data_IF_976330092384
#
_entry.id   IF_976330092384
#
_cell.length_a   1.000
_cell.length_b   1.000
_cell.length_c   1.000
_cell.angle_alpha   90.00
_cell.angle_beta   90.00
_cell.angle_gamma   90.00
#
_symmetry.space_group_name_H-M   'P 1'
#
loop_
_entity.id
_entity.type
_entity.pdbx_description
1 polymer ?
#
# COMPACT_ATOMS: atom_id res chain seq x y z
N UNK A 1 -3.69 -3.61 -13.85
CA UNK A 1 -3.25 -3.11 -12.44
C UNK A 1 -2.38 -4.02 -11.69
N UNK A 2 -1.17 -3.73 -11.56
CA UNK A 2 -0.19 -3.99 -10.49
C UNK A 2 -0.84 -3.25 -8.95
N UNK A 3 -0.49 -3.56 -8.08
CA UNK A 3 -0.63 -3.48 -6.35
C UNK A 3 0.91 -4.21 -6.29
N UNK A 4 2.08 -3.27 -5.53
CA UNK A 4 2.99 -3.76 -5.08
C UNK A 4 3.02 -3.94 -3.10
N UNK A 5 3.23 -4.61 -3.00
CA UNK A 5 3.32 -4.69 -1.35
C UNK A 5 4.79 -4.43 -1.07
N UNK A 6 4.78 -3.84 0.15
CA UNK A 6 6.65 -4.11 0.86
C UNK A 6 6.34 -3.86 2.17
N UNK A 7 7.37 -3.95 2.98
CA UNK A 7 7.80 -4.26 4.44
C UNK A 7 8.47 -3.02 4.58
N UNK A 8 8.37 -2.27 5.61
CA UNK A 8 9.33 -1.14 6.18
C UNK A 8 10.56 -1.85 6.56
N UNK A 9 11.78 -1.09 6.35
CA UNK A 9 13.09 -1.37 6.69
C UNK A 9 13.24 -1.55 8.08
N UNK A 10 12.73 -0.87 8.96
CA UNK A 10 12.86 -1.15 10.49
C UNK A 10 11.64 -1.31 10.89
N UNK A 11 10.77 -2.03 10.68
CA UNK A 11 9.68 -2.78 11.47
C UNK A 11 9.15 -4.20 10.84
N UNK A 12 8.96 -4.73 12.13
CA UNK A 12 8.48 -6.36 11.32
C UNK A 12 6.96 -6.78 11.09
N UNK A 13 5.95 -5.67 11.45
CA UNK A 13 4.94 -5.57 11.02
C UNK A 13 4.42 -4.38 10.22
N UNK A 14 5.16 -3.36 9.79
CA UNK A 14 4.46 -2.54 9.21
C UNK A 14 4.99 -2.78 7.35
N UNK A 15 3.77 -1.97 6.42
CA UNK A 15 3.65 -2.38 5.25
C UNK A 15 2.98 -1.03 4.40
N UNK A 16 3.69 -1.34 3.47
CA UNK A 16 3.11 -0.14 2.17
C UNK A 16 2.76 -1.17 1.15
N UNK A 17 1.25 -0.81 0.92
CA UNK A 17 0.80 -1.76 -0.56
C UNK A 17 0.73 0.22 -1.69
N UNK A 18 1.09 -0.24 -2.90
CA UNK A 18 1.06 1.08 -3.85
C UNK A 18 0.66 -0.03 -5.06
N UNK A 19 0.06 1.52 -6.13
CA UNK A 19 -0.09 0.74 -7.49
C UNK A 19 0.22 2.27 -8.15
N UNK A 20 0.76 2.71 -9.38
CA UNK A 20 1.22 3.52 -9.90
C UNK A 20 -0.40 3.59 -11.29
N UNK A 21 -0.86 4.37 -11.45
CA UNK A 21 -2.00 4.70 -12.29
C UNK A 21 -1.66 4.75 -13.65
N UNK A 22 -1.97 3.70 -14.61
CA UNK A 22 -1.93 3.88 -16.52
C UNK A 22 -2.21 5.17 -17.12
N UNK A 23 -3.11 5.91 -16.44
CA UNK A 23 -3.44 6.73 -17.07
C UNK A 23 -3.49 8.59 -16.47
N UNK A 24 -3.15 8.38 -15.30
CA UNK A 24 -2.85 9.61 -14.63
C UNK A 24 -1.66 10.02 -13.99
N UNK A 25 -0.29 8.92 -14.56
CA UNK A 25 1.08 9.55 -13.10
C UNK A 25 0.77 9.77 -11.83
N UNK A 26 -0.42 9.31 -11.21
CA UNK A 26 -0.54 9.64 -9.83
C UNK A 26 -0.52 7.96 -9.21
N UNK A 27 0.63 8.12 -7.57
CA UNK A 27 0.41 7.01 -6.94
C UNK A 27 -0.23 6.46 -5.74
N UNK A 28 -1.47 5.50 -6.02
CA UNK A 28 -2.15 5.32 -5.05
C UNK A 28 -1.40 4.62 -3.52
N UNK A 29 -1.68 4.62 -3.36
CA UNK A 29 -0.95 4.05 -1.41
C UNK A 29 -1.32 4.05 -0.63
N UNK A 30 -1.14 2.94 0.23
CA UNK A 30 -1.92 3.40 2.22
C UNK A 30 -0.44 2.27 2.74
N UNK A 31 -0.63 2.19 3.66
CA UNK A 31 -0.37 2.09 4.96
C UNK A 31 -0.75 0.87 5.72
N UNK A 32 -0.59 0.21 6.24
CA UNK A 32 -1.35 -0.85 6.96
C UNK A 32 0.01 -2.25 8.27
N UNK A 33 -0.38 -2.36 8.66
CA UNK A 33 -0.29 -3.76 10.19
C UNK A 33 -0.60 -4.43 9.44
N UNK A 34 0.51 -5.41 9.75
CA UNK A 34 0.28 -6.93 9.92
C UNK A 34 -0.61 -7.98 10.89
N UNK A 35 -1.46 -7.17 11.04
CA UNK A 35 -2.74 -7.55 11.67
C UNK A 35 -4.39 -7.65 11.16
N UNK A 36 -5.19 -7.76 11.98
CA UNK A 36 -6.72 -8.09 11.15
C UNK A 36 -6.94 -6.85 10.84
N UNK A 37 -6.86 -5.76 11.95
CA UNK A 37 -7.01 -4.58 10.98
C UNK A 37 -6.34 -4.01 9.69
N UNK A 38 -5.22 -4.27 9.58
CA UNK A 38 -4.25 -4.03 8.39
C UNK A 38 -4.91 -4.96 7.36
N UNK A 39 -5.06 -6.01 7.39
CA UNK A 39 -5.66 -7.06 6.63
C UNK A 39 -7.10 -6.15 5.96
N UNK A 40 -7.93 -5.17 6.88
CA UNK A 40 -9.21 -5.15 6.37
C UNK A 40 -8.71 -4.16 5.55
N UNK A 41 -7.70 -2.68 6.35
CA UNK A 41 -7.19 -1.71 5.74
C UNK A 41 -6.67 -1.83 4.04
N UNK A 42 -5.97 -2.94 3.82
CA UNK A 42 -5.37 -3.20 2.65
C UNK A 42 -6.65 -3.84 1.58
N UNK A 43 -8.13 -4.77 2.74
CA UNK A 43 -8.61 -5.29 1.66
C UNK A 43 -9.26 -3.81 0.79
N UNK A 44 -9.78 -2.98 1.76
CA UNK A 44 -10.45 -1.94 1.24
C UNK A 44 -9.86 -0.53 0.26
N UNK A 45 -8.42 -1.07 0.40
CA UNK A 45 -7.63 -0.27 -0.26
C UNK A 45 -7.86 -0.53 -2.36
N UNK A 46 -7.60 -2.17 -2.03
CA UNK A 46 -8.07 -3.28 -3.38
C UNK A 46 -8.82 -2.99 -3.60
N UNK A 47 -10.13 -2.93 -3.52
CA UNK A 47 -11.44 -2.55 -3.63
C UNK A 47 -11.85 -1.36 -4.16
N UNK A 48 -11.16 -0.78 -3.57
CA UNK A 48 -11.47 0.99 -3.88
C UNK A 48 -10.75 0.74 -5.54
N UNK A 49 -9.41 0.83 -5.69
CA UNK A 49 -8.58 0.49 -6.83
C UNK A 49 -9.46 -0.15 -7.75
N UNK A 50 -10.01 -1.25 -7.28
CA UNK A 50 -10.74 -2.10 -8.50
C UNK A 50 -12.28 -1.60 -8.91
N UNK A 51 -12.72 -0.81 -8.13
CA UNK A 51 -13.92 -0.23 -8.20
C UNK A 51 -13.96 1.23 -9.21
N UNK A 52 -12.68 2.17 -8.97
CA UNK A 52 -12.57 2.77 -9.74
C UNK A 52 -12.34 2.92 -10.93
N UNK A 53 -10.75 2.40 -11.19
CA UNK A 53 -10.10 1.69 -12.16
C UNK A 53 -11.20 0.71 -13.11
N UNK A 54 -11.64 0.02 -12.90
CA UNK A 54 -12.70 -1.17 -13.57
C UNK A 54 -11.42 -2.25 -14.08
N UNK A 55 -10.06 -2.07 -13.73
CA UNK A 55 -9.28 -3.22 -14.78
C UNK A 55 -9.35 -4.73 -15.11
N UNK A 56 -8.94 -5.12 -15.96
CA UNK A 56 -9.48 -6.28 -16.80
C UNK A 56 -8.87 -7.15 -15.83
N UNK A 57 -7.99 -7.04 -15.41
CA UNK A 57 -6.92 -7.65 -14.20
C UNK A 57 -5.83 -6.81 -13.17
N UNK A 58 -6.23 -7.40 -11.88
CA UNK A 58 -5.48 -6.85 -11.28
C UNK A 58 -4.82 -8.25 -10.21
N UNK A 59 -3.38 -8.12 -9.88
CA UNK A 59 -2.69 -8.29 -9.77
C UNK A 59 -1.74 -7.84 -8.45
N UNK A 60 -1.98 -8.30 -7.31
CA UNK A 60 -0.79 -8.46 -6.08
C UNK A 60 0.43 -9.14 -5.56
N UNK A 61 1.26 -8.31 -5.64
CA UNK A 61 3.22 -8.96 -5.48
C UNK A 61 2.93 -8.25 -4.40
N UNK A 62 3.79 -9.18 -3.26
CA UNK A 62 4.38 -8.93 -1.77
C UNK A 62 6.21 -8.84 -2.53
N UNK A 63 7.08 -7.82 -2.15
CA UNK A 63 8.35 -7.59 -2.36
C UNK A 63 9.27 -8.05 -1.24
N UNK A 64 10.20 -8.99 -1.50
CA UNK A 64 11.12 -9.38 -0.36
C UNK A 64 11.72 -8.19 0.19
N UNK A 65 12.09 -7.17 -0.92
CA UNK A 65 13.08 -5.77 -0.34
C UNK A 65 12.01 -5.21 0.23
N UNK A 66 12.66 -4.77 1.44
CA UNK A 66 12.45 -3.24 2.24
C UNK A 66 12.46 -2.39 1.92
N UNK A 67 11.10 -0.98 2.21
CA UNK A 67 11.11 0.35 1.83
C UNK A 67 11.22 1.09 2.84
N UNK A 68 12.32 2.17 2.39
CA UNK A 68 12.52 3.35 3.67
C UNK A 68 11.95 4.59 2.90
N UNK A 69 11.21 5.63 3.80
CA UNK A 69 10.77 6.52 3.11
C UNK A 69 12.42 7.30 3.62
N UNK A 70 12.59 8.46 2.46
CA UNK A 70 13.54 9.45 2.82
C UNK A 70 13.00 10.87 3.63
N UNK A 71 11.73 11.08 4.12
CA UNK A 71 11.38 11.31 5.09
C UNK A 71 10.87 10.55 6.11
N UNK A 72 11.40 11.12 7.32
CA UNK A 72 10.98 10.44 8.64
C UNK A 72 9.15 10.76 8.78
N UNK A 73 9.10 12.39 8.81
CA UNK A 73 7.78 12.66 9.48
C UNK A 73 6.70 12.19 8.38
N UNK A 74 6.83 11.74 6.88
CA UNK A 74 5.50 11.10 6.56
C UNK A 74 4.98 9.86 7.06
N UNK A 75 6.11 9.14 7.03
CA UNK A 75 5.81 7.33 8.29
C UNK A 75 4.94 7.91 9.22
N UNK A 76 5.43 9.04 9.97
CA UNK A 76 4.90 9.84 11.34
C UNK A 76 3.54 9.58 11.05
N UNK A 77 3.13 10.55 10.10
CA UNK A 77 2.07 10.96 9.33
C UNK A 77 0.60 9.69 9.25
N UNK A 78 1.84 8.43 8.41
CA UNK A 78 1.04 7.46 8.42
C UNK A 78 0.68 6.37 9.03
N UNK A 79 1.51 6.82 10.06
CA UNK A 79 1.26 5.58 11.54
C UNK A 79 -0.51 6.76 12.44
N UNK A 80 -0.42 7.85 12.34
CA UNK A 80 -0.88 8.63 13.13
C UNK A 80 -2.43 8.34 12.12
N UNK A 81 -3.05 7.00 12.25
CA UNK A 81 -4.63 6.58 11.48
C UNK A 81 -5.15 6.56 12.93
N UNK A 82 -6.68 6.92 12.44
CA UNK A 82 -7.37 8.13 13.06
C UNK A 82 -8.39 6.51 14.17
#
# INVERSE_FOLDING_TARGET
MIITIRKFENSDHEYIAYAKSLCGKATYLVYFSDDIWGAVVLCNFVQMLKSFFQPEKLKITVHENTVCLKNKDILALLREQP
#
